data_IF_844858218495
#
_entry.id   IF_844858218495
#
_cell.length_a   1.000
_cell.length_b   1.000
_cell.length_c   1.000
_cell.angle_alpha   90.00
_cell.angle_beta   90.00
_cell.angle_gamma   90.00
#
_symmetry.space_group_name_H-M   'P 1'
#
loop_
_entity.id
_entity.type
_entity.pdbx_description
1 polymer ?
#
# COMPACT_ATOMS: atom_id res chain seq x y z
N UNK A 1 10.26 27.53 -11.41
CA UNK A 1 10.40 26.38 -9.83
C UNK A 1 9.34 25.51 -10.31
N UNK A 2 10.01 23.90 -10.45
CA UNK A 2 8.29 23.19 -10.82
C UNK A 2 8.40 22.95 -8.95
N UNK A 3 7.04 22.71 -8.44
CA UNK A 3 6.68 22.72 -7.60
C UNK A 3 6.24 20.78 -8.21
N UNK A 4 7.29 19.87 -8.34
CA UNK A 4 6.90 18.65 -8.78
C UNK A 4 7.09 17.61 -7.74
N UNK A 5 6.22 17.11 -7.06
CA UNK A 5 5.45 15.92 -5.82
C UNK A 5 5.59 17.45 -4.60
N UNK A 6 4.33 17.36 -4.38
CA UNK A 6 3.95 18.13 -2.67
C UNK A 6 5.08 17.97 -1.88
N UNK A 7 5.37 18.88 -0.93
CA UNK A 7 6.50 18.05 -0.11
C UNK A 7 5.42 17.24 0.99
N UNK A 8 5.30 16.36 1.01
CA UNK A 8 4.28 15.86 2.11
C UNK A 8 4.54 16.50 3.48
N UNK A 9 3.91 17.13 4.00
CA UNK A 9 3.82 17.72 5.31
C UNK A 9 3.55 16.66 6.62
N UNK A 10 2.63 15.79 6.20
CA UNK A 10 1.87 14.52 7.00
C UNK A 10 3.22 13.37 7.15
N UNK A 11 4.66 13.16 6.69
CA UNK A 11 5.58 11.96 6.90
C UNK A 11 5.11 10.78 8.07
N UNK A 12 4.73 9.25 7.89
CA UNK A 12 4.62 8.87 8.59
C UNK A 12 5.63 8.98 9.52
N UNK A 13 6.66 8.86 9.05
CA UNK A 13 8.29 8.25 9.69
C UNK A 13 8.39 7.00 10.14
N UNK A 14 7.78 6.05 8.91
CA UNK A 14 7.80 4.33 8.80
C UNK A 14 9.00 4.49 7.66
N UNK A 15 9.72 2.95 7.88
CA UNK A 15 10.42 2.68 6.49
C UNK A 15 9.58 2.19 5.29
N UNK A 16 8.56 1.04 6.24
CA UNK A 16 7.40 1.35 4.98
C UNK A 16 6.06 0.85 5.74
N UNK A 17 5.04 0.90 4.95
CA UNK A 17 3.93 0.18 5.65
C UNK A 17 3.94 -1.58 4.47
N UNK A 18 3.49 -2.27 5.73
CA UNK A 18 3.30 -3.58 5.11
C UNK A 18 2.06 -4.33 5.86
N UNK A 19 0.63 -4.49 5.21
CA UNK A 19 0.09 -5.39 5.22
C UNK A 19 -0.08 -7.19 4.66
N UNK A 20 0.17 -7.98 5.34
CA UNK A 20 0.63 -9.34 5.10
C UNK A 20 -0.62 -10.20 5.07
N UNK A 21 -1.68 -10.02 5.97
CA UNK A 21 -3.06 -10.20 5.38
C UNK A 21 -3.25 -9.57 4.18
N UNK A 22 -3.48 -8.71 3.79
CA UNK A 22 -4.35 -7.62 2.44
C UNK A 22 -3.06 -7.95 1.21
N UNK A 23 -2.17 -8.59 1.43
CA UNK A 23 -0.80 -8.58 0.67
C UNK A 23 -0.21 -7.55 0.08
N UNK A 24 -0.50 -6.19 0.77
CA UNK A 24 -0.25 -4.72 0.35
C UNK A 24 0.94 -4.22 0.36
N UNK A 25 1.50 -3.25 0.15
CA UNK A 25 2.96 -2.41 0.65
C UNK A 25 2.56 -1.60 0.47
N UNK A 26 3.43 -0.44 1.18
CA UNK A 26 3.36 1.06 0.41
C UNK A 26 4.96 1.20 0.84
N UNK A 27 5.46 1.81 -0.30
CA UNK A 27 6.93 2.29 -0.51
C UNK A 27 6.92 3.67 -1.29
N UNK A 28 8.16 4.65 -0.63
CA UNK A 28 8.10 6.00 -1.57
C UNK A 28 9.17 6.48 -0.63
N UNK A 29 9.12 7.84 -1.31
CA UNK A 29 10.07 9.23 -0.86
C UNK A 29 8.74 9.81 0.36
N UNK A 30 7.45 9.83 0.47
CA UNK A 30 6.22 9.92 1.22
C UNK A 30 7.02 9.98 2.94
N UNK A 31 7.49 8.58 3.16
CA UNK A 31 7.55 7.78 3.64
C UNK A 31 9.28 8.03 4.77
N UNK A 32 10.13 8.48 4.25
CA UNK A 32 10.92 9.35 4.72
C UNK A 32 11.85 10.08 4.55
N UNK A 33 11.12 10.93 3.61
CA UNK A 33 11.22 12.38 2.96
C UNK A 33 11.24 12.43 1.77
N UNK A 34 11.39 13.59 1.10
CA UNK A 34 11.17 14.57 -0.20
C UNK A 34 12.72 14.15 -0.98
N UNK A 35 13.02 12.59 -1.84
CA UNK A 35 14.22 12.38 -1.78
C UNK A 35 14.08 11.28 -3.09
N UNK A 36 14.78 10.85 -4.04
CA UNK A 36 15.39 9.59 -4.57
C UNK A 36 15.61 8.67 -3.64
N UNK A 37 16.25 9.02 -3.02
CA UNK A 37 17.01 8.08 -2.06
C UNK A 37 16.42 7.47 -0.77
N UNK A 38 14.94 8.54 -0.65
CA UNK A 38 14.02 8.21 0.44
C UNK A 38 13.22 6.99 -0.05
N UNK A 39 12.66 7.59 -1.24
CA UNK A 39 12.00 6.39 -2.42
C UNK A 39 12.63 4.73 -2.10
N UNK A 40 14.31 4.94 -2.93
CA UNK A 40 14.91 3.80 -2.86
C UNK A 40 14.95 3.14 -1.27
N UNK A 41 15.83 3.57 -0.31
CA UNK A 41 15.52 2.95 0.79
C UNK A 41 14.06 2.67 1.58
N UNK A 42 13.15 3.38 1.04
CA UNK A 42 11.84 2.90 1.51
C UNK A 42 11.46 1.60 0.94
N UNK A 43 11.59 1.28 -0.05
CA UNK A 43 11.44 0.16 -1.00
C UNK A 43 12.25 -0.68 -0.90
N UNK A 44 13.54 -0.77 -0.68
CA UNK A 44 14.22 -2.10 0.15
C UNK A 44 13.33 -2.06 1.15
N UNK A 45 13.51 -1.28 2.38
CA UNK A 45 12.48 -1.92 3.63
C UNK A 45 11.01 -2.51 3.07
N UNK A 46 10.65 -1.97 2.27
CA UNK A 46 9.05 -3.42 1.97
C UNK A 46 9.68 -4.50 1.43
N UNK A 47 10.42 -4.67 0.84
CA UNK A 47 11.15 -5.67 -0.20
C UNK A 47 11.48 -6.87 0.93
N UNK A 48 12.13 -6.39 2.11
CA UNK A 48 13.05 -7.21 2.46
C UNK A 48 11.99 -7.86 3.35
N UNK A 49 10.73 -6.91 3.89
CA UNK A 49 9.52 -7.37 4.36
C UNK A 49 8.39 -8.80 4.15
N UNK A 50 8.64 -8.17 3.04
CA UNK A 50 7.75 -8.92 1.89
C UNK A 50 9.04 -10.41 1.94
N UNK A 51 10.19 -10.13 1.79
CA UNK A 51 11.23 -11.60 2.02
C UNK A 51 10.69 -12.53 3.42
N UNK A 52 11.15 -11.54 4.10
CA UNK A 52 10.53 -12.32 5.27
C UNK A 52 9.50 -12.57 5.53
N UNK A 53 8.61 -12.42 5.49
CA UNK A 53 6.72 -13.13 5.16
C UNK A 53 7.19 -13.95 4.12
N UNK A 54 7.24 -14.06 3.19
CA UNK A 54 7.50 -15.39 2.52
C UNK A 54 8.23 -16.37 2.45
N UNK A 55 9.49 -15.69 3.36
CA UNK A 55 10.75 -17.15 3.76
C UNK A 55 9.84 -17.95 5.17
N UNK A 56 9.18 -17.16 5.58
CA UNK A 56 8.40 -17.72 7.20
C UNK A 56 6.88 -18.75 6.47
N UNK A 57 6.62 -19.26 5.44
CA UNK A 57 6.17 -19.58 4.65
C UNK A 57 4.34 -19.05 4.97
N UNK A 58 4.19 -17.54 5.27
CA UNK A 58 3.56 -16.75 5.61
C UNK A 58 2.73 -17.33 6.97
N UNK A 59 3.54 -18.08 7.64
CA UNK A 59 3.11 -18.03 9.06
C UNK A 59 3.27 -16.79 9.95
N UNK A 60 2.48 -16.46 10.83
CA UNK A 60 2.40 -15.43 11.79
C UNK A 60 2.43 -14.17 10.92
N UNK A 61 0.97 -13.69 9.85
CA UNK A 61 1.37 -12.50 9.54
C UNK A 61 1.38 -11.05 10.48
N UNK A 62 0.91 -11.54 11.76
CA UNK A 62 0.82 -10.45 12.66
C UNK A 62 2.38 -10.16 12.78
N UNK A 63 3.27 -10.92 13.12
CA UNK A 63 4.75 -10.40 13.11
C UNK A 63 5.70 -9.62 12.04
N UNK A 64 5.03 -10.02 10.98
CA UNK A 64 5.43 -9.09 9.50
C UNK A 64 4.69 -7.71 9.36
N UNK A 65 3.75 -7.58 9.92
CA UNK A 65 3.18 -6.20 9.69
C UNK A 65 3.48 -4.60 10.50
N UNK A 66 3.58 -3.85 9.39
CA UNK A 66 4.21 -2.68 10.25
C UNK A 66 3.66 -1.50 9.78
N UNK A 67 3.31 -0.17 10.44
CA UNK A 67 3.26 0.55 9.72
C UNK A 67 1.32 0.79 9.54
N UNK A 68 0.80 0.01 9.88
CA UNK A 68 -0.71 0.44 9.84
C UNK A 68 -1.01 -0.11 11.31
N UNK A 69 -1.53 0.56 12.06
CA UNK A 69 -2.59 0.24 13.15
C UNK A 69 -4.13 0.41 13.48
N UNK A 70 -4.67 0.24 11.64
CA UNK A 70 -5.88 -0.34 11.27
C UNK A 70 -5.64 -0.90 10.01
N UNK A 71 -7.02 -2.25 9.67
CA UNK A 71 -7.16 -2.67 8.56
C UNK A 71 -7.30 -1.71 7.08
N UNK A 72 -7.18 -2.30 6.14
CA UNK A 72 -7.85 -1.94 5.09
C UNK A 72 -9.32 -1.80 5.10
N UNK A 73 -9.73 -0.57 4.70
CA UNK A 73 -11.16 -0.63 4.75
C UNK A 73 -12.03 0.04 3.13
N UNK A 74 -12.31 -1.02 2.75
CA UNK A 74 -12.96 -0.56 1.18
C UNK A 74 -13.55 1.14 1.40
N UNK A 75 -13.09 1.94 0.57
CA UNK A 75 -13.58 2.91 0.27
C UNK A 75 -14.49 3.34 -0.85
N UNK A 76 -15.34 4.54 -0.81
CA UNK A 76 -16.24 5.08 -2.07
C UNK A 76 -15.83 5.44 -2.95
N UNK A 77 -15.63 5.47 -4.21
CA UNK A 77 -15.45 6.91 -5.17
C UNK A 77 -15.57 8.76 -4.30
N UNK A 78 -16.28 9.06 -3.93
CA UNK A 78 -16.19 9.89 -2.98
C UNK A 78 -15.29 10.10 -2.01
N UNK A 79 -14.82 9.58 -1.24
CA UNK A 79 -14.19 9.46 -0.01
C UNK A 79 -12.75 9.52 -0.36
N UNK A 80 -12.32 9.18 -2.05
CA UNK A 80 -10.43 9.53 -2.31
C UNK A 80 -10.88 10.77 -3.22
N UNK A 81 -11.91 12.10 -3.33
CA UNK A 81 -11.92 12.68 -4.80
C UNK A 81 -12.08 11.84 -5.90
N UNK A 82 -13.89 11.95 -6.10
CA UNK A 82 -14.58 11.14 -7.12
C UNK A 82 -14.51 12.63 -8.67
N UNK A 83 -14.41 11.96 -9.63
CA UNK A 83 -13.83 13.37 -10.56
C UNK A 83 -16.12 13.31 -11.11
N UNK A 84 -16.15 14.73 -11.28
CA UNK A 84 -17.71 15.01 -11.29
C UNK A 84 -18.23 14.48 -12.44
N UNK A 85 -19.10 13.46 -12.33
CA UNK A 85 -19.81 12.39 -14.10
C UNK A 85 -19.44 11.48 -13.77
N UNK A 86 -18.82 10.98 -12.95
CA UNK A 86 -18.27 9.27 -12.93
C UNK A 86 -19.53 9.09 -12.20
N UNK A 87 -20.40 8.31 -12.60
CA UNK A 87 -21.39 7.19 -11.08
C UNK A 87 -20.15 6.31 -10.91
N UNK A 88 -20.98 6.01 -9.94
CA UNK A 88 -20.44 4.82 -9.15
C UNK A 88 -20.42 3.84 -9.71
N UNK A 89 -19.59 2.75 -10.35
CA UNK A 89 -19.85 1.32 -10.82
C UNK A 89 -20.53 0.15 -9.57
N UNK A 90 -21.68 -0.03 -9.79
CA UNK A 90 -21.86 -1.02 -8.36
C UNK A 90 -21.00 -2.41 -9.30
N UNK A 91 -20.10 -2.68 -7.97
CA UNK A 91 -18.97 -4.21 -8.18
C UNK A 91 -19.93 -5.25 -8.79
N UNK A 92 -19.35 -5.24 -9.76
CA UNK A 92 -19.63 -6.63 -10.87
C UNK A 92 -18.93 -7.55 -10.14
N UNK A 93 -19.59 -8.32 -9.59
CA UNK A 93 -19.74 -9.68 -8.98
C UNK A 93 -18.24 -10.48 -9.77
N UNK A 94 -16.81 -10.43 -9.60
CA UNK A 94 -16.33 -11.51 -10.18
C UNK A 94 -15.86 -12.63 -9.74
N UNK A 95 -16.69 -13.29 -10.61
CA UNK A 95 -17.19 -14.70 -11.06
C UNK A 95 -15.74 -15.58 -11.49
N UNK A 96 -14.99 -16.26 -10.34
CA UNK A 96 -13.88 -16.90 -10.71
C UNK A 96 -14.28 -17.79 -11.20
N UNK A 97 -13.61 -17.88 -12.84
CA UNK A 97 -13.74 -19.07 -13.57
C UNK A 97 -12.75 -20.08 -13.16
N UNK A 98 -13.47 -21.09 -12.72
CA UNK A 98 -12.86 -22.25 -12.03
C UNK A 98 -12.42 -23.06 -13.40
N UNK A 99 -11.12 -23.17 -13.72
CA UNK A 99 -10.79 -23.46 -14.57
C UNK A 99 -10.51 -25.54 -14.50
N UNK A 100 -11.37 -26.33 -14.47
CA UNK A 100 -10.60 -27.10 -14.34
C UNK A 100 -10.68 -28.16 -15.61
N UNK A 101 -9.46 -28.49 -15.81
CA UNK A 101 -9.08 -29.89 -16.02
C UNK A 101 -7.95 -30.97 -15.73
#
# INVERSE_FOLDING_TARGET
MCRGAALPTNTPSIPCIFDPHGRAGICGDWLLGSSVESAALSGMALANHIADYLGSDGVRPEEFAVGLHKDFQSLQGHDIGQFPGLKSMEKEQVQAYELTS
#
